data_IF_236113411150
#
_entry.id   IF_236113411150
#
_cell.length_a   1.000
_cell.length_b   1.000
_cell.length_c   1.000
_cell.angle_alpha   90.00
_cell.angle_beta   90.00
_cell.angle_gamma   90.00
#
_symmetry.space_group_name_H-M   'P 1'
#
loop_
_entity.id
_entity.type
_entity.pdbx_description
1 polymer ?
#
# COMPACT_ATOMS: atom_id res chain seq x y z
N UNK A 1 20.26 -14.62 9.55
CA UNK A 1 19.43 -15.09 8.71
C UNK A 1 19.17 -14.08 7.92
N UNK A 2 18.91 -14.65 6.55
CA UNK A 2 18.26 -14.05 5.46
C UNK A 2 16.82 -14.26 5.16
N UNK A 3 16.08 -12.72 5.31
CA UNK A 3 14.94 -12.85 5.14
C UNK A 3 14.59 -13.18 3.92
N UNK A 4 13.40 -14.14 3.60
CA UNK A 4 13.04 -14.59 2.24
C UNK A 4 11.81 -13.70 1.83
N UNK A 5 11.79 -13.89 0.42
CA UNK A 5 10.93 -13.03 -0.54
C UNK A 5 9.02 -13.01 0.39
N UNK A 6 8.83 -14.48 0.52
CA UNK A 6 7.47 -14.75 1.20
C UNK A 6 7.90 -13.81 2.61
N UNK A 7 8.61 -13.67 4.06
CA UNK A 7 8.84 -13.44 4.61
C UNK A 7 8.43 -11.99 4.92
N UNK A 8 9.84 -11.52 3.66
CA UNK A 8 9.22 -9.87 3.46
C UNK A 8 7.98 -9.49 3.22
N UNK A 9 6.66 -10.07 2.25
CA UNK A 9 5.59 -10.42 1.85
C UNK A 9 4.86 -10.54 2.92
N UNK A 10 4.86 -11.02 4.18
CA UNK A 10 4.01 -11.25 5.02
C UNK A 10 4.39 -10.64 5.93
N UNK A 11 5.58 -9.47 6.08
CA UNK A 11 5.93 -8.52 7.27
C UNK A 11 5.30 -7.08 6.37
N UNK A 12 5.22 -6.85 4.78
CA UNK A 12 4.43 -6.16 3.97
C UNK A 12 3.11 -5.68 4.71
N UNK A 13 2.21 -6.78 4.45
CA UNK A 13 0.67 -6.48 4.48
C UNK A 13 0.55 -6.81 6.44
N UNK A 14 1.66 -6.87 7.30
CA UNK A 14 1.59 -6.77 8.95
C UNK A 14 1.62 -5.08 9.27
N UNK A 15 2.42 -4.34 8.73
CA UNK A 15 2.71 -3.27 8.44
C UNK A 15 1.47 -2.48 7.77
N UNK A 16 1.64 -2.97 6.51
CA UNK A 16 -0.16 -1.72 5.91
C UNK A 16 -1.34 -2.08 6.82
N UNK A 17 -1.86 -3.19 7.61
CA UNK A 17 -2.87 -2.89 7.85
C UNK A 17 -2.35 -2.94 9.76
N UNK A 18 -1.22 -2.20 10.03
CA UNK A 18 -1.21 -1.55 11.13
C UNK A 18 -1.46 0.01 10.89
N UNK A 19 -0.81 0.51 9.92
CA UNK A 19 -0.11 2.02 9.56
C UNK A 19 -1.30 2.51 8.78
N UNK A 20 -1.86 1.70 7.88
CA UNK A 20 -2.77 1.74 6.83
C UNK A 20 -2.70 2.70 5.75
N UNK A 21 -1.72 3.61 5.96
CA UNK A 21 -2.01 5.30 4.93
C UNK A 21 -0.49 4.68 4.13
N UNK A 22 -0.93 5.28 2.83
CA UNK A 22 0.11 4.98 1.89
C UNK A 22 0.08 6.32 1.10
N UNK A 23 1.16 6.24 0.09
CA UNK A 23 0.60 7.63 -1.21
C UNK A 23 0.18 6.56 -2.65
N UNK A 24 -0.29 6.88 -2.71
CA UNK A 24 -1.33 6.39 -4.18
C UNK A 24 -1.06 7.23 -5.35
N UNK A 25 -0.84 7.03 -6.93
CA UNK A 25 -1.05 7.88 -7.60
C UNK A 25 -1.00 6.93 -9.26
N UNK A 26 -1.40 7.21 -10.06
CA UNK A 26 -1.50 6.91 -11.72
C UNK A 26 -0.21 6.92 -11.88
N UNK A 27 0.00 5.53 -12.82
CA UNK A 27 1.94 5.78 -13.80
C UNK A 27 1.50 6.32 -15.06
N UNK A 28 2.38 7.18 -14.94
CA UNK A 28 2.60 8.40 -15.85
C UNK A 28 1.16 9.30 -16.58
N UNK A 29 0.43 9.74 -15.15
CA UNK A 29 -0.09 10.64 -15.09
C UNK A 29 -0.32 11.97 -14.40
N UNK A 30 -0.40 13.13 -14.75
CA UNK A 30 0.29 14.22 -13.84
C UNK A 30 1.55 14.23 -13.24
N UNK A 31 2.38 14.10 -13.76
CA UNK A 31 3.78 14.09 -13.71
C UNK A 31 4.07 13.11 -12.37
N UNK A 32 3.02 11.68 -12.42
CA UNK A 32 3.25 10.89 -11.26
C UNK A 32 3.15 11.70 -9.80
N UNK A 33 1.77 12.44 -9.64
CA UNK A 33 1.33 13.22 -8.74
C UNK A 33 0.64 11.92 -7.91
N UNK A 34 1.08 11.67 -6.44
CA UNK A 34 0.25 11.05 -5.59
C UNK A 34 -0.43 11.61 -4.52
N UNK A 35 -0.97 11.20 -3.81
CA UNK A 35 -1.64 11.67 -2.82
C UNK A 35 -1.84 10.29 -1.65
N UNK A 36 -1.98 10.80 0.05
CA UNK A 36 -2.40 9.96 1.20
C UNK A 36 -3.91 8.75 0.85
N UNK A 37 -3.62 7.86 0.80
CA UNK A 37 -4.72 7.14 1.19
C UNK A 37 -4.63 6.48 2.26
N UNK A 38 -6.08 6.28 2.83
CA UNK A 38 -5.89 4.83 3.84
C UNK A 38 -6.49 3.74 3.29
N UNK A 39 -5.51 2.32 3.31
CA UNK A 39 -5.91 1.20 2.47
C UNK A 39 -6.87 0.40 3.70
N UNK A 40 -7.61 -0.46 2.96
CA UNK A 40 -9.15 -0.86 3.19
C UNK A 40 -8.62 -2.73 3.25
N UNK A 41 -8.52 -4.13 3.82
CA UNK A 41 -8.15 -5.05 3.47
C UNK A 41 -9.59 -6.24 3.56
N UNK A 42 -9.26 -6.72 2.53
CA UNK A 42 -11.20 -8.11 3.03
C UNK A 42 -10.32 -8.97 3.70
N UNK A 43 -10.13 -9.26 4.82
CA UNK A 43 -9.48 -10.36 5.89
C UNK A 43 -8.27 -10.22 5.21
N UNK A 44 -7.89 -11.75 4.92
CA UNK A 44 -6.67 -12.09 4.97
C UNK A 44 -6.22 -11.64 2.56
N UNK A 45 -6.89 -11.55 2.40
CA UNK A 45 -6.79 -11.57 1.02
C UNK A 45 -5.20 -10.63 1.10
N UNK A 46 -4.24 -10.86 0.25
CA UNK A 46 -2.77 -10.10 0.28
C UNK A 46 -2.90 -9.80 -1.40
N UNK A 47 -3.81 -9.87 -2.18
CA UNK A 47 -3.78 -9.45 -3.56
C UNK A 47 -4.35 -8.28 -4.01
N UNK A 48 -5.18 -7.47 -2.95
CA UNK A 48 -6.21 -6.38 -3.24
C UNK A 48 -6.13 -5.66 -2.58
N UNK A 49 -5.61 -3.98 -2.78
CA UNK A 49 -6.26 -3.45 -1.39
C UNK A 49 -7.15 -2.35 -1.68
N UNK A 50 -8.19 -2.03 -0.75
CA UNK A 50 -9.56 -1.30 -1.08
C UNK A 50 -8.90 -0.01 -0.54
N UNK A 51 -9.48 1.27 -1.37
CA UNK A 51 -9.73 2.40 -1.03
C UNK A 51 -11.02 3.46 -1.37
N UNK A 52 -11.73 3.77 0.05
CA UNK A 52 -12.63 4.41 -0.38
C UNK A 52 -12.29 5.97 -0.67
N UNK A 53 -12.61 6.82 -1.04
CA UNK A 53 -12.38 8.30 -1.91
C UNK A 53 -13.94 9.04 -3.01
N UNK A 54 -13.80 10.39 -2.83
CA UNK A 54 -14.61 11.13 -3.44
C UNK A 54 -14.47 10.66 -5.05
N UNK A 55 -15.68 10.82 -6.06
CA UNK A 55 -15.63 10.86 -7.35
C UNK A 55 -15.37 12.39 -7.83
N UNK A 56 -15.30 13.13 -7.42
CA UNK A 56 -14.70 14.34 -7.55
C UNK A 56 -13.54 15.12 -7.50
N UNK A 57 -12.10 13.63 -7.05
CA UNK A 57 -11.04 13.67 -6.25
C UNK A 57 -10.34 13.80 -7.87
N UNK A 58 -8.51 14.62 -7.75
CA UNK A 58 -8.22 14.39 -9.37
C UNK A 58 -7.61 12.97 -9.54
N UNK A 59 -7.42 12.58 -8.35
CA UNK A 59 -7.18 10.59 -8.64
C UNK A 59 -8.35 10.28 -9.64
N UNK A 60 -9.37 10.11 -8.92
CA UNK A 60 -10.52 9.52 -9.23
C UNK A 60 -11.59 10.14 -11.16
N UNK A 61 -11.25 11.29 -11.54
CA UNK A 61 -11.42 11.92 -12.21
C UNK A 61 -9.92 11.83 -13.66
N UNK A 62 -8.88 11.43 -13.35
CA UNK A 62 -8.00 10.71 -14.38
C UNK A 62 -8.25 9.26 -14.51
N UNK A 63 -8.50 8.41 -13.61
CA UNK A 63 -8.59 7.45 -13.35
C UNK A 63 -9.28 6.85 -14.55
N UNK A 64 -9.96 7.15 -14.77
CA UNK A 64 -11.22 6.71 -16.23
C UNK A 64 -11.46 5.01 -15.77
N UNK A 65 -11.34 4.56 -16.28
CA UNK A 65 -12.19 2.96 -16.20
C UNK A 65 -11.36 2.14 -15.19
N UNK A 66 -9.89 1.68 -15.72
CA UNK A 66 -8.87 1.20 -14.85
C UNK A 66 -7.45 1.84 -15.60
N UNK A 67 -6.77 1.73 -14.62
CA UNK A 67 -4.80 2.50 -15.00
C UNK A 67 -4.08 1.83 -14.32
N UNK A 68 -2.86 1.40 -14.83
CA UNK A 68 -1.89 1.04 -13.81
C UNK A 68 -1.71 2.36 -12.85
N UNK A 69 -1.42 1.63 -11.36
CA UNK A 69 -0.78 2.85 -10.32
C UNK A 69 0.27 2.17 -9.55
N UNK A 70 0.56 2.79 -8.89
CA UNK A 70 1.79 3.22 -7.98
C UNK A 70 1.36 3.61 -6.68
N UNK A 71 1.82 2.40 -5.53
CA UNK A 71 1.73 3.09 -4.46
C UNK A 71 2.83 2.81 -3.53
N UNK A 72 3.22 4.08 -2.50
CA UNK A 72 4.60 4.10 -1.64
C UNK A 72 3.95 4.18 -0.23
N UNK A 73 4.66 3.57 0.01
CA UNK A 73 4.60 2.98 2.03
C UNK A 73 6.05 3.02 3.00
N UNK A 74 5.48 3.69 3.34
CA UNK A 74 6.73 3.78 4.70
C UNK A 74 5.72 3.44 6.21
N UNK A 75 6.57 2.48 6.99
CA UNK A 75 6.04 1.94 8.10
C UNK A 75 6.35 3.16 8.79
N UNK A 76 5.26 3.49 9.98
CA UNK A 76 5.55 4.07 10.99
C UNK A 76 6.89 4.67 11.76
N UNK A 77 7.40 3.64 11.91
CA UNK A 77 8.55 3.08 12.89
C UNK A 77 9.64 3.35 12.08
N UNK A 78 9.79 3.75 10.37
CA UNK A 78 10.57 3.62 9.20
C UNK A 78 11.24 1.85 9.20
N UNK A 79 10.60 1.20 9.59
CA UNK A 79 11.23 0.24 9.84
C UNK A 79 11.22 -1.37 8.27
N UNK A 80 10.35 -0.52 7.64
CA UNK A 80 9.86 -0.95 6.05
C UNK A 80 9.44 0.09 4.98
N UNK A 81 10.08 -0.20 4.27
CA UNK A 81 9.35 0.86 3.12
C UNK A 81 9.30 -0.21 2.08
N UNK A 82 8.36 0.28 0.96
CA UNK A 82 7.34 -0.63 0.26
C UNK A 82 7.06 0.60 -1.20
N UNK A 83 7.59 -0.19 -2.17
CA UNK A 83 6.78 0.49 -3.62
C UNK A 83 6.21 -0.53 -3.81
N UNK A 84 4.63 -0.60 -4.51
CA UNK A 84 3.80 -1.47 -5.07
C UNK A 84 2.93 -1.02 -6.19
N UNK A 85 3.13 -1.91 -7.34
CA UNK A 85 2.79 -1.61 -8.36
C UNK A 85 1.52 -2.82 -8.72
N UNK A 86 0.52 -2.29 -9.01
CA UNK A 86 -0.99 -2.55 -9.90
C UNK A 86 -1.59 -1.98 -10.62
N UNK A 87 -2.77 -2.53 -10.90
CA UNK A 87 -4.04 -1.80 -11.50
C UNK A 87 -4.85 -1.53 -10.45
N UNK A 88 -5.77 -0.16 -10.88
CA UNK A 88 -6.60 0.53 -9.87
C UNK A 88 -7.55 0.64 -10.75
N UNK A 89 -8.62 0.56 -10.39
CA UNK A 89 -10.02 0.71 -11.26
C UNK A 89 -11.30 0.54 -10.24
N UNK A 90 -11.79 1.54 -10.74
CA UNK A 90 -13.74 1.96 -9.87
C UNK A 90 -14.17 0.71 -9.92
N UNK A 91 -14.87 0.28 -8.04
CA UNK A 91 -15.67 -1.09 -8.62
C UNK A 91 -16.30 -0.94 -6.84
N UNK A 92 -17.51 0.18 -7.27
CA UNK A 92 -18.44 0.19 -6.03
C UNK A 92 -19.50 -1.17 -6.19
N UNK A 93 -19.04 -2.02 -6.05
CA UNK A 93 -19.47 -3.41 -5.33
C UNK A 93 -20.31 -3.01 -3.90
N UNK A 94 -21.54 -3.22 -3.92
CA UNK A 94 -22.62 -2.82 -2.61
C UNK A 94 -21.85 -3.95 -1.45
N UNK A 95 -21.83 -5.09 -1.86
CA UNK A 95 -21.56 -6.20 -1.01
C UNK A 95 -19.77 -5.48 -0.20
N UNK A 96 -19.03 -5.07 -0.75
CA UNK A 96 -17.80 -4.70 -0.59
C UNK A 96 -17.81 -3.39 -0.15
N UNK A 97 -18.20 -2.56 -0.13
CA UNK A 97 -18.54 -1.48 0.44
C UNK A 97 -19.18 -1.76 1.57
N UNK A 98 -20.34 -2.50 2.15
CA UNK A 98 -20.85 -2.44 3.44
C UNK A 98 -19.65 -3.71 4.66
N UNK A 99 -18.89 -4.58 3.42
CA UNK A 99 -17.73 -4.99 4.28
C UNK A 99 -16.71 -4.74 4.45
N UNK A 100 -16.28 -3.42 4.28
CA UNK A 100 -15.23 -2.64 4.40
C UNK A 100 -15.61 -1.29 5.07
N UNK A 101 -16.89 -0.69 5.61
CA UNK A 101 -17.48 0.28 5.95
C UNK A 101 -17.17 -0.06 7.40
N UNK A 102 -16.97 1.54 7.74
CA UNK A 102 -16.40 1.55 9.32
C UNK A 102 -16.61 2.91 9.68
N UNK A 103 -16.57 3.16 10.35
CA UNK A 103 -17.04 4.80 11.92
C UNK A 103 -15.73 5.93 10.61
N UNK A 104 -15.00 5.74 10.47
CA UNK A 104 -13.94 6.49 10.07
C UNK A 104 -14.22 7.00 8.30
N UNK A 105 -14.30 5.81 7.71
CA UNK A 105 -15.31 6.12 5.87
C UNK A 105 -16.64 6.89 6.51
N UNK A 106 -17.26 6.51 7.30
CA UNK A 106 -18.62 6.75 7.93
C UNK A 106 -18.66 8.80 7.44
N UNK A 107 -17.57 8.86 8.38
CA UNK A 107 -17.67 10.51 8.81
C UNK A 107 -16.70 11.26 7.20
N UNK A 108 -16.57 10.71 6.47
CA UNK A 108 -16.26 11.53 4.96
C UNK A 108 -17.38 11.32 4.44
N UNK A 109 -18.93 10.58 4.30
CA UNK A 109 -19.67 10.46 3.49
C UNK A 109 -21.10 10.31 4.23
N UNK A 110 -21.70 12.09 4.12
CA UNK A 110 -22.97 12.41 4.67
C UNK A 110 -24.04 11.51 3.95
N UNK A 111 -24.14 11.16 2.88
CA UNK A 111 -24.78 10.08 2.38
C UNK A 111 -24.88 8.77 2.61
N UNK A 112 -24.12 8.44 3.70
CA UNK A 112 -23.38 6.89 3.92
C UNK A 112 -22.84 6.05 3.10
N UNK A 113 -23.61 4.96 2.77
CA UNK A 113 -22.77 3.89 2.03
C UNK A 113 -23.69 3.86 0.82
N UNK A 114 -24.63 4.98 0.50
CA UNK A 114 -25.22 5.42 -1.16
C UNK A 114 -24.61 6.59 -1.26
N UNK A 115 -23.94 7.17 -0.51
CA UNK A 115 -23.65 8.57 -0.98
C UNK A 115 -23.24 8.72 -2.30
N UNK A 116 -23.82 9.76 -3.45
CA UNK A 116 -23.57 9.59 -4.68
C UNK A 116 -22.03 9.91 -5.04
N UNK A 117 -21.52 10.30 -3.72
CA UNK A 117 -19.99 11.36 -4.41
C UNK A 117 -18.65 9.94 -3.70
N UNK A 118 -19.59 8.48 -3.00
CA UNK A 118 -18.73 7.80 -2.68
C UNK A 118 -18.44 7.18 -3.96
N UNK A 119 -16.76 6.53 -3.96
CA UNK A 119 -16.09 5.69 -4.83
C UNK A 119 -14.85 4.81 -4.22
N UNK A 120 -15.38 3.39 -4.60
CA UNK A 120 -14.76 2.64 -3.89
C UNK A 120 -13.47 2.69 -4.40
N UNK A 121 -12.49 2.09 -4.61
CA UNK A 121 -10.91 1.91 -5.44
C UNK A 121 -10.70 0.30 -5.49
N UNK A 122 -10.56 -0.20 -6.28
CA UNK A 122 -9.72 -1.41 -6.45
C UNK A 122 -8.49 -1.14 -6.74
N UNK A 123 -7.57 -1.80 -6.22
CA UNK A 123 -6.19 -1.58 -6.35
C UNK A 123 -5.72 -3.51 -6.55
N UNK A 124 -5.89 -4.12 -7.39
CA UNK A 124 -5.47 -5.11 -7.78
C UNK A 124 -3.53 -5.70 -8.01
N UNK A 125 -3.07 -5.87 -6.89
CA UNK A 125 -1.78 -6.00 -6.60
C UNK A 125 -0.94 -6.85 -7.95
N UNK A 126 0.20 -6.15 -8.11
CA UNK A 126 1.01 -6.99 -9.43
C UNK A 126 2.07 -7.73 -8.21
N UNK A 127 2.95 -6.73 -7.97
CA UNK A 127 4.10 -6.56 -7.64
C UNK A 127 5.13 -5.51 -6.55
N UNK A 128 5.60 -5.47 -5.46
CA UNK A 128 6.63 -4.75 -4.99
C UNK A 128 7.69 -5.13 -4.47
N UNK A 129 8.65 -3.66 -4.66
CA UNK A 129 9.77 -3.66 -3.87
C UNK A 129 9.80 -3.40 -2.45
N UNK A 130 10.35 -4.11 -1.58
CA UNK A 130 10.17 -3.96 0.02
C UNK A 130 11.70 -3.81 0.07
N UNK A 131 12.21 -3.07 1.12
CA UNK A 131 13.24 -2.78 2.15
C UNK A 131 13.32 -2.91 3.44
N UNK A 132 13.56 -3.42 3.80
CA UNK A 132 13.34 -3.67 5.41
C UNK A 132 14.47 -2.75 5.97
N UNK A 133 14.31 -2.22 7.32
CA UNK A 133 15.14 -1.29 7.94
C UNK A 133 15.50 -1.90 9.26
N UNK A 134 14.56 -3.04 9.58
CA UNK A 134 15.10 -3.55 11.00
C UNK A 134 16.43 -3.41 11.24
N UNK A 135 16.67 -3.40 12.62
CA UNK A 135 18.09 -3.50 13.33
C UNK A 135 18.42 -2.73 12.83
N UNK A 136 18.54 -1.06 12.87
CA UNK A 136 19.59 -0.09 12.65
C UNK A 136 20.19 -0.09 13.84
N UNK A 137 20.05 -0.87 15.08
CA UNK A 137 20.93 -0.26 16.30
C UNK A 137 22.07 -1.28 15.96
N UNK A 138 21.29 -2.74 15.51
CA UNK A 138 22.29 -3.84 15.27
C UNK A 138 23.34 -3.72 14.18
N UNK A 139 22.68 -3.03 13.31
CA UNK A 139 24.04 -2.69 12.01
C UNK A 139 24.90 -1.38 12.37
N UNK A 140 24.34 -1.00 13.49
CA UNK A 140 25.76 0.49 14.12
C UNK A 140 26.85 -0.61 15.04
N UNK A 141 25.88 -1.90 15.53
CA UNK A 141 26.92 -2.80 16.57
C UNK A 141 27.84 -3.49 15.27
N UNK A 142 27.04 -3.71 13.94
CA UNK A 142 27.76 -4.69 13.57
C UNK A 142 28.94 -4.23 12.81
N UNK A 143 28.56 -2.60 12.26
CA UNK A 143 29.31 -1.67 11.29
C UNK A 143 30.86 -1.34 12.60
N UNK A 144 30.59 -1.37 13.51
CA UNK A 144 31.64 -1.30 14.74
C UNK A 144 32.84 -2.14 14.70
N UNK A 145 32.25 -3.33 14.85
CA UNK A 145 32.56 -4.75 14.66
C UNK A 145 33.39 -5.07 13.12
N UNK A 146 33.48 -4.30 12.31
CA UNK A 146 33.89 -4.69 10.67
C UNK A 146 32.97 -5.44 10.02
N UNK A 147 31.47 -5.34 9.83
CA UNK A 147 31.00 -6.09 8.80
C UNK A 147 30.61 -5.09 8.09
N UNK A 148 30.22 -5.73 6.75
CA UNK A 148 29.80 -5.09 5.84
C UNK A 148 28.26 -4.21 5.67
N UNK A 149 27.58 -3.40 6.15
CA UNK A 149 26.47 -3.09 5.98
C UNK A 149 25.78 -3.40 4.62
N UNK A 150 26.40 -3.13 3.64
CA UNK A 150 26.23 -3.44 1.95
C UNK A 150 25.59 -4.80 1.82
N UNK A 151 26.09 -5.92 2.44
CA UNK A 151 25.92 -7.16 2.30
C UNK A 151 24.49 -7.06 3.37
N UNK A 152 24.28 -6.91 4.29
CA UNK A 152 23.12 -6.92 5.37
C UNK A 152 21.77 -6.26 4.51
N UNK A 153 22.28 -5.25 3.84
CA UNK A 153 21.29 -4.09 3.32
C UNK A 153 20.81 -5.11 1.55
N UNK A 154 21.46 -6.00 1.00
CA UNK A 154 21.19 -7.06 -0.12
C UNK A 154 20.31 -7.89 0.53
N UNK A 155 20.34 -8.68 1.99
CA UNK A 155 19.59 -9.42 2.00
C UNK A 155 18.12 -8.89 3.05
N UNK A 156 17.99 -7.66 2.40
CA UNK A 156 17.11 -7.02 3.29
C UNK A 156 15.77 -6.20 2.42
N UNK A 157 16.64 -6.65 0.89
CA UNK A 157 15.51 -5.89 -0.25
C UNK A 157 15.36 -7.36 -0.98
N UNK A 158 14.25 -6.89 -1.47
CA UNK A 158 13.35 -8.10 -2.29
C UNK A 158 12.00 -7.40 -3.60
N UNK A 159 12.74 -8.02 -4.67
CA UNK A 159 11.07 -7.73 -5.90
C UNK A 159 10.26 -8.90 -5.41
N UNK A 160 9.09 -8.71 -4.99
CA UNK A 160 8.09 -9.97 -4.98
C UNK A 160 7.10 -9.70 -5.40
N UNK A 161 6.58 -11.03 -6.18
CA UNK A 161 4.88 -10.64 -6.90
C UNK A 161 3.81 -10.83 -5.69
N UNK A 162 2.72 -10.59 -6.19
CA UNK A 162 1.59 -10.09 -5.09
C UNK A 162 0.32 -11.07 -5.76
N UNK A 163 0.50 -11.43 -7.23
CA UNK A 163 -0.63 -11.40 -8.32
C UNK A 163 -0.70 -13.15 -8.18
#
# INVERSE_FOLDING_TARGET
MTTTPAELQTKLFKSLKSDMTLMLGLSGVDEGHSQPMTAQFDGDDHRTIWFFTAKDTDLAQALGGRHEAIAHFSSKGHDLFATIHGDLSADNDPAMIDKLWNKWVAAWFEGGKTDPKLLLLRFDLDRAQIWLNENNLLAGVKMLLGSDPKKDYADMTAEVRLN
#
